data_IF_554734680274
#
_entry.id   IF_554734680274
#
_cell.length_a   1.000
_cell.length_b   1.000
_cell.length_c   1.000
_cell.angle_alpha   90.00
_cell.angle_beta   90.00
_cell.angle_gamma   90.00
#
_symmetry.space_group_name_H-M   'P 1'
#
loop_
_entity.id
_entity.type
_entity.pdbx_description
1 polymer ?
#
# COMPACT_ATOMS: atom_id res chain seq x y z
N UNK A 1 -8.01 12.52 33.02
CA UNK A 1 -8.45 11.44 32.45
C UNK A 1 -7.51 10.09 32.60
N UNK A 2 -7.97 9.31 33.24
CA UNK A 2 -7.08 8.16 33.33
C UNK A 2 -6.60 7.28 32.10
N UNK A 3 -5.71 6.97 31.64
CA UNK A 3 -5.59 6.30 30.45
C UNK A 3 -5.56 4.67 30.99
N UNK A 4 -6.47 4.16 31.26
CA UNK A 4 -6.78 2.95 31.70
C UNK A 4 -6.10 2.16 30.43
N UNK A 5 -5.16 1.53 30.18
CA UNK A 5 -4.41 0.53 29.15
C UNK A 5 -5.01 -0.61 29.83
N UNK A 6 -6.62 -0.87 29.27
CA UNK A 6 -7.09 -2.38 29.18
C UNK A 6 -6.02 -3.29 27.93
N UNK A 7 -4.84 -3.62 28.53
CA UNK A 7 -4.81 -4.78 27.68
C UNK A 7 -5.78 -5.57 27.52
N UNK A 8 -6.36 -5.91 26.47
CA UNK A 8 -7.27 -7.10 25.80
C UNK A 8 -6.07 -8.40 26.13
N UNK A 9 -7.07 -9.59 26.46
CA UNK A 9 -6.25 -11.13 25.70
C UNK A 9 -5.31 -10.97 24.50
N UNK A 10 -4.76 -11.47 24.44
CA UNK A 10 -3.81 -11.42 23.32
C UNK A 10 -4.21 -11.42 22.15
N UNK A 11 -3.85 -11.40 21.01
CA UNK A 11 -4.61 -10.96 19.45
C UNK A 11 -4.02 -12.16 18.86
N UNK A 12 -4.77 -13.13 18.58
CA UNK A 12 -4.14 -13.74 17.07
C UNK A 12 -4.00 -13.25 15.75
N UNK A 13 -3.14 -13.44 15.38
CA UNK A 13 -2.49 -12.94 14.07
C UNK A 13 -2.55 -13.99 12.83
N UNK A 14 -3.32 -13.64 11.48
CA UNK A 14 -2.45 -14.57 10.59
C UNK A 14 -1.83 -13.88 9.25
N UNK A 15 -1.01 -13.88 8.97
CA UNK A 15 -0.02 -13.54 7.51
C UNK A 15 -0.37 -14.59 6.06
N UNK A 16 -0.96 -14.16 5.53
CA UNK A 16 -1.39 -14.63 4.60
C UNK A 16 0.06 -14.67 2.74
N UNK A 17 0.73 -14.80 2.57
CA UNK A 17 1.31 -15.02 1.77
C UNK A 17 2.88 -14.02 2.10
N UNK A 18 4.26 -15.05 2.15
CA UNK A 18 5.18 -15.01 2.36
C UNK A 18 6.49 -14.29 1.62
N UNK A 19 6.16 -13.62 1.10
CA UNK A 19 6.88 -12.63 -0.13
C UNK A 19 6.84 -11.34 0.83
N UNK A 20 8.21 -10.61 0.41
CA UNK A 20 8.76 -9.38 0.49
C UNK A 20 8.14 -8.80 1.84
N UNK A 21 6.87 -8.30 1.27
CA UNK A 21 6.21 -7.75 2.11
C UNK A 21 5.17 -8.86 3.64
N UNK A 22 4.68 -9.77 3.23
CA UNK A 22 4.31 -11.14 4.22
C UNK A 22 5.07 -11.24 5.23
N UNK A 23 6.49 -11.61 4.63
CA UNK A 23 7.58 -11.59 5.98
C UNK A 23 8.19 -10.19 6.67
N UNK A 24 7.52 -9.02 6.10
CA UNK A 24 8.17 -8.34 6.86
C UNK A 24 6.84 -8.11 7.64
N UNK A 25 5.50 -8.19 7.16
CA UNK A 25 4.48 -8.26 8.08
C UNK A 25 4.06 -9.11 9.28
N UNK A 26 5.26 -10.40 9.42
CA UNK A 26 4.90 -11.30 9.81
C UNK A 26 5.97 -11.14 11.28
N UNK A 27 6.95 -10.59 10.57
CA UNK A 27 8.33 -10.36 11.61
C UNK A 27 7.70 -8.72 12.61
N UNK A 28 7.24 -7.98 12.01
CA UNK A 28 6.44 -7.02 12.61
C UNK A 28 5.34 -7.56 14.20
N UNK A 29 4.40 -8.35 13.43
CA UNK A 29 3.39 -8.92 14.19
C UNK A 29 4.16 -9.77 15.43
N UNK A 30 4.98 -10.38 14.95
CA UNK A 30 5.84 -11.14 15.90
C UNK A 30 6.26 -10.42 17.15
N UNK A 31 7.08 -9.24 16.89
CA UNK A 31 7.66 -8.71 17.75
C UNK A 31 6.47 -7.52 18.68
N UNK A 32 5.24 -7.65 17.81
CA UNK A 32 3.99 -6.73 18.74
C UNK A 32 3.78 -7.28 20.24
N UNK A 33 3.84 -6.55 21.11
CA UNK A 33 3.59 -7.27 22.42
C UNK A 33 2.33 -7.70 22.75
N UNK A 34 1.33 -7.85 21.86
CA UNK A 34 -0.14 -7.85 21.94
C UNK A 34 -0.44 -9.18 20.89
N UNK A 35 0.66 -9.58 20.54
CA UNK A 35 0.30 -10.86 19.81
C UNK A 35 0.64 -12.16 20.45
N UNK A 36 -0.04 -12.83 20.44
CA UNK A 36 0.15 -14.29 21.55
C UNK A 36 0.08 -15.52 20.78
N UNK A 37 -1.02 -14.87 19.26
CA UNK A 37 0.00 -16.35 18.54
C UNK A 37 -0.29 -15.88 17.27
N UNK A 38 0.66 -16.56 16.34
CA UNK A 38 1.24 -16.06 15.12
C UNK A 38 0.91 -17.25 13.94
N UNK A 39 0.10 -17.20 13.16
CA UNK A 39 0.52 -18.04 12.06
C UNK A 39 0.71 -17.44 10.78
N UNK A 40 1.52 -17.97 9.56
CA UNK A 40 1.95 -17.83 8.57
C UNK A 40 1.58 -18.49 7.44
N UNK A 41 1.34 -18.25 6.12
CA UNK A 41 0.76 -19.25 5.13
C UNK A 41 1.05 -18.56 3.53
N UNK A 42 1.91 -19.79 2.76
CA UNK A 42 2.28 -19.71 1.85
C UNK A 42 2.46 -20.80 0.55
N UNK A 43 1.66 -20.87 -0.65
CA UNK A 43 1.15 -21.73 -1.54
C UNK A 43 2.61 -22.61 -1.51
N UNK A 44 3.80 -22.02 -1.13
CA UNK A 44 4.78 -22.50 -1.84
C UNK A 44 5.61 -22.84 -0.22
N UNK A 45 5.41 -24.27 0.14
CA UNK A 45 5.68 -24.76 1.82
C UNK A 45 6.88 -24.65 2.25
N UNK A 46 8.12 -24.31 1.10
CA UNK A 46 9.80 -23.71 1.41
C UNK A 46 9.37 -22.55 1.88
N UNK A 47 8.94 -21.72 1.41
CA UNK A 47 8.38 -19.97 2.05
C UNK A 47 7.74 -20.30 3.28
N UNK A 48 6.70 -20.59 3.56
CA UNK A 48 5.90 -20.92 4.50
C UNK A 48 6.82 -21.23 6.02
N UNK A 49 6.98 -22.21 5.73
CA UNK A 49 7.88 -23.26 6.98
C UNK A 49 9.25 -22.07 7.48
N UNK A 50 10.43 -21.85 5.72
CA UNK A 50 11.12 -20.86 6.65
C UNK A 50 10.67 -19.29 7.03
N UNK A 51 9.81 -18.99 6.85
CA UNK A 51 8.63 -17.33 7.67
C UNK A 51 8.57 -18.42 8.63
N UNK A 52 8.08 -18.82 9.34
CA UNK A 52 7.07 -19.65 10.29
C UNK A 52 8.46 -20.12 11.23
N UNK A 53 9.93 -20.28 10.82
CA UNK A 53 10.78 -20.83 11.39
C UNK A 53 11.13 -19.20 12.00
N UNK A 54 11.60 -18.19 11.37
CA UNK A 54 12.42 -16.92 10.88
C UNK A 54 11.68 -16.14 12.44
N UNK A 55 10.48 -16.27 12.28
CA UNK A 55 9.39 -15.18 12.93
C UNK A 55 8.84 -16.10 14.20
N UNK A 56 9.44 -17.52 14.72
CA UNK A 56 9.10 -18.38 15.84
C UNK A 56 6.83 -18.46 15.66
N UNK A 57 6.54 -18.59 14.78
CA UNK A 57 5.19 -18.68 14.08
C UNK A 57 4.91 -19.43 15.16
N UNK A 58 3.40 -19.68 15.44
CA UNK A 58 2.97 -21.13 16.41
C UNK A 58 2.49 -22.10 14.94
N UNK A 59 2.32 -21.71 14.12
CA UNK A 59 1.76 -22.51 13.15
C UNK A 59 2.06 -21.79 11.78
N UNK A 60 2.09 -22.97 10.45
CA UNK A 60 2.46 -22.75 9.61
C UNK A 60 1.29 -23.73 8.18
N UNK A 61 1.04 -23.07 6.97
CA UNK A 61 -0.12 -24.10 6.18
C UNK A 61 0.70 -23.24 5.02
N UNK A 62 0.04 -24.56 4.37
CA UNK A 62 0.15 -24.25 2.62
C UNK A 62 -1.27 -23.75 2.21
N UNK A 63 -2.39 -23.75 2.81
CA UNK A 63 -4.09 -23.47 2.78
C UNK A 63 -4.27 -22.17 3.33
N UNK A 64 -4.47 -21.37 2.86
CA UNK A 64 -4.79 -20.08 3.46
C UNK A 64 -6.27 -20.56 4.38
N UNK A 65 -7.10 -20.62 4.01
CA UNK A 65 -8.30 -21.09 4.35
C UNK A 65 -8.61 -21.96 5.77
N UNK A 66 -7.20 -23.04 6.15
CA UNK A 66 -6.89 -23.82 7.20
C UNK A 66 -6.30 -22.53 8.38
N UNK A 67 -5.49 -21.53 7.73
CA UNK A 67 -5.16 -20.74 8.89
C UNK A 67 -5.82 -19.49 8.90
N UNK A 68 -6.77 -18.87 8.02
CA UNK A 68 -7.55 -17.42 8.79
C UNK A 68 -9.01 -17.77 9.20
N UNK A 69 -9.28 -19.42 9.32
CA UNK A 69 -10.54 -19.69 9.84
C UNK A 69 -10.43 -20.24 10.85
N UNK A 70 -9.23 -19.95 11.62
CA UNK A 70 -9.06 -20.58 13.22
C UNK A 70 -9.74 -19.69 14.44
N UNK A 71 -9.96 -20.53 15.64
CA UNK A 71 -10.77 -19.73 16.25
C UNK A 71 -9.56 -19.03 17.25
N UNK A 72 -8.37 -19.23 16.96
CA UNK A 72 -6.78 -18.34 17.75
C UNK A 72 -6.55 -17.33 16.67
N UNK A 73 -7.32 -17.30 16.02
CA UNK A 73 -6.94 -16.02 14.76
C UNK A 73 -8.26 -14.85 15.02
N UNK A 74 -7.40 -13.54 15.36
CA UNK A 74 -8.76 -12.33 15.12
C UNK A 74 -8.13 -12.13 14.13
N UNK A 75 -6.81 -11.56 13.76
CA UNK A 75 -6.97 -10.27 12.50
C UNK A 75 -6.07 -11.22 11.66
N UNK A 76 -6.70 -10.83 10.76
CA UNK A 76 -5.69 -11.69 9.09
C UNK A 76 -4.94 -10.83 8.19
N UNK A 77 -3.96 -10.27 7.95
CA UNK A 77 -3.60 -10.35 7.03
C UNK A 77 -3.04 -10.77 5.82
N UNK A 78 -3.49 -10.23 4.63
CA UNK A 78 -3.49 -10.60 3.63
C UNK A 78 -2.58 -9.73 2.72
N UNK A 79 -0.83 -10.35 2.36
CA UNK A 79 -0.17 -10.38 1.68
C UNK A 79 0.44 -11.10 0.46
N UNK A 80 -0.16 -11.59 0.07
CA UNK A 80 -0.27 -12.50 -1.26
C UNK A 80 0.24 -11.79 -2.66
N UNK A 81 0.29 -12.24 -3.82
CA UNK A 81 0.19 -11.41 -4.95
C UNK A 81 -1.19 -10.74 -5.46
N UNK A 82 -1.07 -9.65 -5.82
CA UNK A 82 -2.17 -8.84 -6.21
C UNK A 82 -3.70 -9.03 -6.81
N UNK A 83 -3.69 -10.57 -7.44
CA UNK A 83 -4.84 -11.36 -8.15
C UNK A 83 -5.18 -12.71 -7.16
N UNK A 84 -4.35 -12.91 -5.98
CA UNK A 84 -4.67 -13.92 -5.61
C UNK A 84 -5.48 -13.29 -3.90
N UNK A 85 -5.41 -11.81 -3.32
CA UNK A 85 -5.88 -11.41 -2.51
C UNK A 85 -7.46 -11.45 -2.35
N UNK A 86 -8.24 -11.83 -2.80
CA UNK A 86 -9.91 -12.06 -2.68
C UNK A 86 -10.52 -13.16 -2.02
N UNK A 87 -9.60 -14.14 -1.93
CA UNK A 87 -10.57 -15.84 -2.08
C UNK A 87 -9.81 -15.78 -0.40
N UNK A 88 -8.82 -15.49 -0.09
CA UNK A 88 -8.36 -15.44 1.79
C UNK A 88 -8.87 -14.33 2.14
N UNK A 89 -8.98 -13.51 1.61
CA UNK A 89 -9.66 -12.23 2.47
C UNK A 89 -11.29 -12.73 3.07
N UNK A 90 -12.54 -13.01 1.31
CA UNK A 90 -13.30 -13.64 1.60
C UNK A 90 -13.59 -14.66 2.75
N UNK A 91 -12.58 -15.92 2.82
CA UNK A 91 -12.68 -16.65 4.06
C UNK A 91 -12.28 -16.00 5.49
N UNK A 92 -11.67 -15.44 5.70
CA UNK A 92 -11.57 -14.17 6.78
C UNK A 92 -12.75 -13.50 7.20
N UNK A 93 -13.06 -13.35 6.13
CA UNK A 93 -14.28 -12.10 6.31
C UNK A 93 -15.58 -12.53 6.83
N UNK A 94 -15.63 -13.94 6.26
CA UNK A 94 -16.79 -15.30 6.55
C UNK A 94 -16.94 -15.75 7.58
N UNK A 95 -15.26 -15.95 8.44
CA UNK A 95 -14.94 -16.92 9.47
C UNK A 95 -15.17 -15.72 10.96
N UNK A 96 -15.52 -14.18 10.28
CA UNK A 96 -15.86 -13.36 11.42
C UNK A 96 -14.31 -12.39 11.48
N UNK A 97 -13.69 -12.42 10.83
CA UNK A 97 -12.11 -12.14 11.31
C UNK A 97 -11.94 -10.42 11.28
N UNK A 98 -11.05 -10.01 11.31
CA UNK A 98 -10.48 -8.63 10.84
C UNK A 98 -9.59 -8.67 9.94
N UNK A 99 -10.03 -7.88 8.79
CA UNK A 99 -8.89 -8.02 7.23
C UNK A 99 -7.97 -6.73 7.51
N UNK A 100 -6.25 -7.00 7.39
CA UNK A 100 -6.13 -6.05 6.48
C UNK A 100 -5.31 -6.33 5.19
N UNK A 101 -6.20 -6.07 3.53
CA UNK A 101 -5.64 -6.32 2.47
C UNK A 101 -4.63 -5.79 2.13
N UNK A 102 -3.43 -5.95 1.80
CA UNK A 102 -2.35 -5.43 0.42
C UNK A 102 -3.19 -5.08 -0.91
N UNK A 103 -2.45 -3.14 -0.39
CA UNK A 103 -2.89 -2.62 -1.85
C UNK A 103 -2.54 -3.28 -3.28
N UNK A 104 -3.11 -3.76 -4.21
CA UNK A 104 -4.24 -3.15 -4.40
C UNK A 104 -5.12 -3.74 -3.35
N UNK A 105 -6.41 -2.81 -3.28
CA UNK A 105 -7.44 -4.18 -2.48
C UNK A 105 -7.95 -4.93 -3.10
N UNK A 106 -8.68 -4.92 -4.40
CA UNK A 106 -8.95 -6.17 -5.77
C UNK A 106 -7.91 -5.98 -6.58
N UNK A 107 -7.97 -6.89 -7.98
CA UNK A 107 -8.13 -6.77 -8.93
C UNK A 107 -9.22 -6.27 -9.75
N UNK A 108 -10.21 -6.95 -9.46
CA UNK A 108 -11.46 -7.15 -10.08
C UNK A 108 -12.17 -5.90 -9.29
N UNK A 109 -13.32 -5.22 -9.88
CA UNK A 109 -14.01 -4.21 -9.07
C UNK A 109 -14.81 -5.07 -8.89
N UNK A 110 -15.76 -6.23 -9.22
CA UNK A 110 -16.99 -7.09 -8.79
C UNK A 110 -16.20 -7.95 -7.89
N UNK A 111 -14.77 -8.19 -7.29
CA UNK A 111 -14.01 -8.75 -6.24
C UNK A 111 -14.12 -7.79 -4.76
N UNK A 112 -13.88 -6.56 -5.28
CA UNK A 112 -14.24 -5.62 -4.27
C UNK A 112 -15.29 -5.32 -3.83
N UNK A 113 -16.24 -4.90 -4.95
CA UNK A 113 -17.52 -5.30 -4.28
C UNK A 113 -18.35 -6.08 -3.17
N UNK A 114 -18.04 -7.43 -3.66
CA UNK A 114 -18.35 -8.94 -2.89
C UNK A 114 -17.69 -8.75 -1.57
N UNK A 115 -16.63 -8.59 -1.35
CA UNK A 115 -15.72 -8.57 -0.33
C UNK A 115 -16.37 -7.48 0.80
N UNK A 116 -16.88 -5.99 -0.01
CA UNK A 116 -17.53 -4.92 0.98
C UNK A 116 -18.44 -5.47 1.84
N UNK A 117 -19.36 -6.14 0.60
CA UNK A 117 -20.51 -6.67 1.28
C UNK A 117 -21.00 -7.35 2.20
N UNK A 118 -19.88 -8.52 2.08
CA UNK A 118 -19.57 -10.01 2.71
C UNK A 118 -19.36 -9.16 4.37
N UNK A 119 -18.11 -8.20 4.31
CA UNK A 119 -17.50 -7.49 5.73
C UNK A 119 -18.86 -6.81 6.16
N UNK A 120 -19.37 -6.18 6.01
CA UNK A 120 -21.04 -5.47 6.01
C UNK A 120 -22.01 -6.91 6.95
N UNK A 121 -22.03 -7.96 5.95
CA UNK A 121 -22.89 -8.98 5.97
C UNK A 121 -22.70 -9.40 7.50
N UNK A 122 -21.40 -10.29 7.71
CA UNK A 122 -20.75 -10.29 8.54
C UNK A 122 -20.42 -9.30 10.04
N UNK A 123 -20.29 -8.27 9.97
CA UNK A 123 -20.03 -7.46 10.58
C UNK A 123 -18.36 -7.22 11.01
N UNK A 124 -17.54 -7.29 10.35
CA UNK A 124 -16.35 -7.38 10.47
C UNK A 124 -15.63 -6.01 9.63
N UNK A 125 -14.75 -5.42 10.34
CA UNK A 125 -14.06 -4.34 9.29
C UNK A 125 -13.16 -5.03 8.61
N UNK A 126 -12.93 -4.56 7.35
CA UNK A 126 -12.12 -4.53 6.40
C UNK A 126 -11.08 -3.48 6.31
N UNK A 127 -9.62 -3.19 5.67
CA UNK A 127 -8.68 -2.47 5.34
C UNK A 127 -7.94 -2.11 4.43
N UNK A 128 -7.25 -1.60 3.93
CA UNK A 128 -6.42 -1.74 2.78
C UNK A 128 -5.19 -0.95 3.54
N UNK A 129 -4.01 -2.06 2.70
CA UNK A 129 -2.34 -1.30 2.96
C UNK A 129 -2.05 -0.29 2.53
N UNK A 130 -2.28 1.22 2.41
CA UNK A 130 -2.30 2.41 2.39
C UNK A 130 -0.97 2.83 2.90
N UNK A 131 -0.10 2.03 3.25
CA UNK A 131 1.42 2.64 3.90
C UNK A 131 1.85 3.80 4.13
N UNK A 132 1.91 4.43 3.25
CA UNK A 132 2.24 5.51 2.88
C UNK A 132 0.81 7.28 3.97
N UNK A 133 0.08 6.14 4.74
CA UNK A 133 -0.67 7.38 5.15
C UNK A 133 0.41 7.25 6.43
N UNK A 134 1.22 6.90 6.84
CA UNK A 134 2.04 6.33 8.18
C UNK A 134 3.03 7.02 8.22
N UNK A 135 3.55 7.37 6.59
CA UNK A 135 4.87 8.52 6.98
C UNK A 135 4.80 9.57 7.32
N UNK A 136 5.31 10.37 8.61
CA UNK A 136 5.74 11.34 8.67
C UNK A 136 4.79 12.73 8.19
N UNK A 137 6.24 12.77 6.99
CA UNK A 137 5.76 13.73 6.21
C UNK A 137 4.37 13.51 5.30
N UNK A 138 3.51 12.52 5.14
CA UNK A 138 2.19 12.99 4.77
C UNK A 138 0.89 12.66 5.68
N UNK A 139 1.40 12.51 6.90
CA UNK A 139 0.72 12.31 7.87
C UNK A 139 0.73 14.25 8.37
N UNK A 140 2.09 14.68 8.24
CA UNK A 140 2.02 16.23 8.48
C UNK A 140 1.30 17.23 7.60
N UNK A 141 1.29 16.38 6.89
CA UNK A 141 0.46 17.29 5.25
C UNK A 141 -1.12 17.21 5.80
N UNK A 142 -1.59 16.08 5.87
CA UNK A 142 -2.95 15.21 6.66
C UNK A 142 -3.42 16.68 7.43
N UNK A 143 -2.56 16.53 8.72
CA UNK A 143 -2.59 17.74 9.95
C UNK A 143 -3.12 19.10 9.25
N UNK A 144 -1.81 19.79 8.53
CA UNK A 144 -1.90 21.06 8.45
C UNK A 144 -3.37 21.09 7.26
N UNK A 145 -3.86 20.36 6.40
CA UNK A 145 -5.31 20.39 5.86
C UNK A 145 -6.26 20.56 6.94
N UNK A 146 -6.28 19.70 7.61
CA UNK A 146 -7.37 19.13 8.81
C UNK A 146 -7.47 20.88 9.50
N UNK A 147 -6.36 21.64 9.58
CA UNK A 147 -6.19 22.82 10.41
C UNK A 147 -6.70 24.16 9.73
N UNK A 148 -6.93 23.69 8.62
CA UNK A 148 -7.47 24.44 7.16
C UNK A 148 -6.02 25.82 6.69
N UNK A 149 -5.24 25.67 7.45
CA UNK A 149 -3.58 26.21 6.85
C UNK A 149 -3.67 26.13 5.37
N UNK A 150 -4.35 25.52 4.53
CA UNK A 150 -4.38 25.49 3.09
C UNK A 150 -5.37 26.62 2.34
N UNK A 151 -6.67 26.40 3.19
CA UNK A 151 -8.12 26.52 2.66
C UNK A 151 -8.52 25.75 2.23
N UNK A 152 -9.43 26.39 1.17
CA UNK A 152 -10.01 24.92 0.13
C UNK A 152 -8.79 24.64 -0.69
N UNK A 153 -8.80 23.24 -0.89
CA UNK A 153 -7.72 22.94 -2.36
C UNK A 153 -8.30 23.34 -3.50
N UNK A 154 -7.48 24.20 -4.57
CA UNK A 154 -7.70 24.13 -5.95
C UNK A 154 -7.39 23.51 -7.15
N UNK A 155 -6.26 22.72 -6.68
CA UNK A 155 -5.28 21.92 -7.37
C UNK A 155 -4.11 21.24 -6.52
N UNK A 156 -3.90 19.85 -7.57
CA UNK A 156 -3.03 19.03 -6.91
C UNK A 156 -1.71 18.67 -8.18
N UNK A 157 -0.76 18.48 -7.60
CA UNK A 157 0.40 17.76 -8.59
C UNK A 157 1.05 16.57 -7.51
N UNK A 158 1.52 15.56 -8.05
CA UNK A 158 2.46 14.29 -7.55
C UNK A 158 2.86 13.47 -8.73
N UNK A 159 4.38 13.02 -7.83
CA UNK A 159 4.33 12.00 -8.71
C UNK A 159 4.94 10.90 -7.94
N UNK A 160 4.92 9.97 -8.90
CA UNK A 160 6.07 8.81 -8.15
C UNK A 160 7.12 7.77 -9.38
N UNK A 161 8.28 7.63 -8.89
CA UNK A 161 9.14 7.07 -9.71
C UNK A 161 9.49 5.63 -9.47
N UNK A 162 9.83 4.84 -10.15
CA UNK A 162 10.51 3.15 -9.50
C UNK A 162 11.39 3.00 -10.58
N UNK A 163 12.48 2.41 -9.95
CA UNK A 163 13.31 2.00 -10.79
C UNK A 163 12.82 0.87 -11.78
N UNK A 164 13.59 0.44 -12.83
CA UNK A 164 13.07 -0.92 -14.06
C UNK A 164 13.52 -2.03 -13.26
N UNK A 165 14.73 -2.30 -12.12
CA UNK A 165 14.34 -3.17 -11.38
C UNK A 165 12.70 -3.88 -10.43
N UNK A 166 12.45 -2.75 -9.70
CA UNK A 166 11.15 -3.15 -9.22
C UNK A 166 10.35 -3.34 -10.10
N UNK A 167 10.03 -2.28 -11.33
CA UNK A 167 9.16 -2.65 -12.31
C UNK A 167 8.89 -3.88 -12.52
N UNK A 168 10.26 -4.76 -13.05
CA UNK A 168 10.47 -6.32 -13.51
C UNK A 168 10.09 -6.82 -12.22
N UNK A 169 10.33 -6.76 -11.17
CA UNK A 169 10.13 -7.62 -10.18
C UNK A 169 8.54 -7.22 -9.93
N UNK A 170 7.55 -6.47 -10.12
CA UNK A 170 6.05 -6.67 -10.19
C UNK A 170 5.43 -7.07 -11.06
N UNK A 171 5.65 -6.96 -12.24
CA UNK A 171 5.77 -7.16 -13.41
C UNK A 171 5.62 -9.07 -13.45
N UNK A 172 7.11 -9.58 -13.03
CA UNK A 172 6.96 -11.36 -13.04
C UNK A 172 6.28 -11.83 -11.83
N UNK A 173 5.83 -11.15 -11.16
CA UNK A 173 5.01 -12.20 -10.36
C UNK A 173 3.26 -11.59 -10.74
N UNK A 174 2.71 -10.54 -11.01
CA UNK A 174 1.46 -9.69 -11.32
C UNK A 174 1.19 -9.61 -12.66
N UNK A 175 1.48 -10.66 -13.79
CA UNK A 175 1.87 -10.01 -15.35
C UNK A 175 0.66 -8.86 -15.63
N UNK A 176 -0.55 -9.17 -14.77
CA UNK A 176 -1.71 -7.81 -15.25
C UNK A 176 -1.90 -6.63 -14.35
N UNK A 177 -0.70 -6.42 -14.03
CA UNK A 177 -0.61 -5.41 -13.28
C UNK A 177 -0.46 -3.97 -14.14
N UNK A 178 -0.54 -2.68 -13.62
CA UNK A 178 -0.12 -1.38 -14.50
C UNK A 178 0.11 -0.31 -13.61
N UNK A 179 1.37 0.41 -14.07
CA UNK A 179 1.37 1.42 -13.41
C UNK A 179 0.59 2.44 -12.36
N UNK A 180 -0.62 2.53 -13.18
CA UNK A 180 -1.93 3.16 -12.31
C UNK A 180 -1.80 2.14 -11.13
N UNK A 181 -2.26 0.84 -11.32
CA UNK A 181 -2.95 0.38 -10.50
C UNK A 181 -2.08 -0.44 -9.02
N UNK A 182 -0.37 -0.34 -9.17
CA UNK A 182 0.48 -0.72 -8.22
C UNK A 182 0.96 0.44 -8.31
N UNK A 183 0.92 1.35 -8.62
CA UNK A 183 1.85 2.27 -7.73
C UNK A 183 1.46 3.74 -7.53
N UNK A 184 0.62 4.22 -8.72
CA UNK A 184 -0.34 4.92 -8.56
C UNK A 184 -1.55 5.53 -7.49
N UNK A 185 -1.55 4.20 -7.20
CA UNK A 185 -2.66 4.16 -6.60
C UNK A 185 -2.80 4.49 -4.60
N UNK A 186 -0.91 4.85 -4.55
CA UNK A 186 -0.92 5.53 -3.32
C UNK A 186 -1.07 7.11 -3.56
N UNK A 187 -1.29 7.33 -4.60
CA UNK A 187 -1.24 9.52 -5.22
C UNK A 187 -2.84 9.00 -4.87
N UNK A 188 -3.30 8.52 -5.57
CA UNK A 188 -5.11 8.33 -5.63
C UNK A 188 -5.24 8.28 -4.14
N UNK A 189 -4.85 7.22 -3.52
CA UNK A 189 -4.95 7.45 -2.19
C UNK A 189 -4.82 8.65 -1.24
N UNK A 190 -3.60 8.91 -0.87
CA UNK A 190 -3.41 10.21 -0.16
C UNK A 190 -3.81 11.72 -0.52
N UNK A 191 -4.50 11.58 -1.82
CA UNK A 191 -5.00 12.81 -2.37
C UNK A 191 -6.46 12.50 -2.19
N UNK A 192 -7.37 11.60 -2.18
CA UNK A 192 -8.61 11.01 -1.65
C UNK A 192 -8.66 11.37 -0.03
N UNK A 193 -7.44 11.09 0.55
CA UNK A 193 -7.50 10.89 1.99
C UNK A 193 -7.58 12.68 2.14
N UNK A 194 -6.46 13.37 1.63
CA UNK A 194 -6.21 14.51 1.81
C UNK A 194 -7.70 16.08 1.98
N UNK A 195 -8.28 15.62 0.64
CA UNK A 195 -9.95 15.98 0.50
C UNK A 195 -10.90 15.95 1.41
N UNK A 196 -10.67 14.72 2.20
CA UNK A 196 -11.93 14.30 3.17
C UNK A 196 -12.80 12.96 2.25
N UNK A 197 -11.72 12.46 1.40
CA UNK A 197 -12.62 11.10 0.47
C UNK A 197 -13.70 11.97 -0.21
N UNK A 198 -12.86 12.70 -1.14
CA UNK A 198 -13.75 13.46 -2.35
C UNK A 198 -13.02 12.87 -2.76
N UNK A 199 -13.70 12.90 -3.98
CA UNK A 199 -13.73 11.76 -5.53
C UNK A 199 -13.49 12.70 -6.79
N UNK A 200 -12.68 12.18 -7.36
CA UNK A 200 -12.62 12.94 -8.94
C UNK A 200 -13.89 12.61 -9.54
N UNK A 201 -14.38 13.43 -10.42
CA UNK A 201 -15.53 12.99 -11.46
C UNK A 201 -15.21 12.74 -12.90
N UNK A 202 -13.72 12.83 -13.57
CA UNK A 202 -13.79 12.43 -14.55
C UNK A 202 -12.38 12.27 -14.36
N UNK A 203 -11.36 11.10 -15.28
CA UNK A 203 -10.45 11.26 -15.46
C UNK A 203 -9.61 11.23 -17.30
N UNK A 204 -8.59 11.78 -17.65
CA UNK A 204 -7.81 11.68 -18.35
C UNK A 204 -6.82 11.55 -18.28
N UNK A 205 -5.94 10.59 -18.94
CA UNK A 205 -4.82 10.23 -18.91
C UNK A 205 -3.99 9.49 -20.56
N UNK A 206 -2.67 9.64 -20.03
CA UNK A 206 -2.04 8.84 -21.32
C UNK A 206 -1.13 8.11 -21.01
N UNK A 207 -0.23 7.13 -21.28
CA UNK A 207 0.32 6.58 -21.05
C UNK A 207 1.96 6.10 -22.20
N UNK A 208 3.36 6.16 -21.86
CA UNK A 208 4.37 5.99 -22.81
C UNK A 208 4.66 4.32 -22.77
N UNK A 209 4.79 3.35 -24.31
CA UNK A 209 5.30 2.72 -24.44
C UNK A 209 6.41 2.64 -25.36
N UNK A 210 7.35 3.18 -24.72
CA UNK A 210 8.62 3.75 -25.61
C UNK A 210 10.09 3.48 -24.12
N UNK A 211 9.70 2.88 -23.48
CA UNK A 211 10.98 2.61 -22.59
C UNK A 211 11.19 1.31 -22.60
N UNK A 212 11.98 0.89 -21.93
CA UNK A 212 12.51 -1.13 -21.46
C UNK A 212 11.16 -1.51 -21.21
N UNK A 213 10.69 -1.31 -20.09
CA UNK A 213 9.78 -2.10 -19.56
C UNK A 213 8.42 -2.47 -20.17
N UNK A 214 8.26 -1.69 -21.51
CA UNK A 214 7.25 -1.87 -22.59
C UNK A 214 7.72 -2.73 -23.89
N UNK A 215 8.98 -2.57 -24.02
CA UNK A 215 10.26 -3.35 -24.84
C UNK A 215 9.83 -5.02 -24.30
N UNK A 216 10.25 -5.05 -23.06
CA UNK A 216 10.10 -6.30 -22.26
C UNK A 216 8.88 -7.53 -22.36
N UNK A 217 8.26 -6.81 -21.55
CA UNK A 217 6.82 -6.74 -21.10
C UNK A 217 5.90 -6.38 -22.04
N UNK A 218 5.63 -5.57 -22.76
CA UNK A 218 4.52 -5.01 -23.34
C UNK A 218 3.37 -3.85 -22.81
N UNK A 219 3.76 -4.03 -21.30
CA UNK A 219 3.42 -2.70 -20.13
C UNK A 219 3.74 -1.42 -20.71
N UNK A 220 3.12 -0.36 -20.05
CA UNK A 220 3.56 0.84 -20.30
C UNK A 220 4.29 1.16 -18.94
N UNK A 221 5.54 2.23 -19.69
CA UNK A 221 6.56 2.70 -18.83
C UNK A 221 6.28 3.58 -17.93
N UNK A 222 5.50 4.33 -18.17
CA UNK A 222 4.82 5.94 -17.43
C UNK A 222 3.25 5.66 -17.67
N UNK A 223 2.55 6.33 -16.95
CA UNK A 223 0.85 6.54 -16.81
C UNK A 223 0.93 8.30 -16.37
N UNK A 224 0.04 9.49 -17.49
CA UNK A 224 0.17 10.43 -16.35
C UNK A 224 -1.06 11.07 -16.49
N UNK A 225 -1.93 11.04 -16.34
CA UNK A 225 -3.45 11.77 -15.66
C UNK A 225 -3.47 13.30 -15.29
N UNK A 226 -4.45 13.45 -15.68
CA UNK A 226 -5.67 14.98 -15.35
C UNK A 226 -6.84 14.70 -14.41
N UNK A 227 -6.95 14.43 -13.40
CA UNK A 227 -8.47 14.49 -12.36
C UNK A 227 -8.73 15.50 -12.56
N UNK A 228 -10.33 15.60 -12.57
CA UNK A 228 -11.21 16.71 -12.35
C UNK A 228 -12.58 16.69 -11.50
N UNK A 229 -12.70 17.45 -10.66
CA UNK A 229 -13.73 17.57 -9.59
C UNK A 229 -14.91 18.44 -10.20
N UNK A 230 -16.23 18.15 -9.00
CA UNK A 230 -17.41 18.58 -9.31
C UNK A 230 -17.18 20.28 -8.57
N UNK A 231 -16.35 20.40 -8.25
CA UNK A 231 -16.26 21.60 -7.26
C UNK A 231 -15.30 22.83 -8.17
N UNK A 232 -14.62 22.17 -9.05
CA UNK A 232 -13.51 22.75 -10.24
C UNK A 232 -12.43 22.36 -9.97
N UNK A 233 -11.96 21.33 -8.55
CA UNK A 233 -10.59 21.29 -8.47
C UNK A 233 -9.72 20.62 -9.61
N UNK A 234 -8.58 20.77 -9.84
CA UNK A 234 -7.88 20.08 -11.11
C UNK A 234 -6.79 18.91 -10.24
N UNK A 235 -6.17 17.59 -10.26
CA UNK A 235 -4.91 17.33 -10.06
C UNK A 235 -4.27 16.85 -11.13
N UNK A 236 -3.10 16.46 -11.15
CA UNK A 236 -2.32 16.45 -12.31
C UNK A 236 -1.12 15.32 -11.54
N UNK A 237 -1.62 13.86 -12.03
CA UNK A 237 -0.83 12.92 -11.45
C UNK A 237 0.15 12.28 -12.16
N UNK A 238 1.02 11.44 -11.89
CA UNK A 238 1.69 11.12 -12.74
C UNK A 238 2.81 9.42 -12.50
N UNK A 239 3.32 8.53 -13.10
CA UNK A 239 4.04 7.48 -12.70
C UNK A 239 5.18 7.36 -13.59
N UNK A 240 5.99 6.57 -13.75
CA UNK A 240 6.70 6.01 -14.08
C UNK A 240 8.36 4.92 -13.30
N UNK A 241 8.31 4.10 -14.58
CA UNK A 241 8.63 2.89 -14.07
C UNK A 241 10.39 2.79 -14.77
N UNK A 242 10.79 3.74 -15.40
CA UNK A 242 11.70 4.11 -16.21
C UNK A 242 12.93 4.54 -15.56
N UNK A 243 13.27 4.98 -14.16
CA UNK A 243 14.54 4.85 -13.32
C UNK A 243 15.56 3.96 -14.05
N UNK A 244 16.43 3.81 -14.32
CA UNK A 244 17.86 3.45 -13.99
C UNK A 244 17.95 2.33 -12.88
N UNK A 245 18.60 1.16 -13.01
CA UNK A 245 18.47 0.16 -12.15
C UNK A 245 19.73 0.66 -10.73
N UNK A 246 20.48 1.61 -11.60
CA UNK A 246 21.81 2.02 -10.94
C UNK A 246 20.80 3.70 -9.85
N UNK A 247 19.85 3.39 -10.03
CA UNK A 247 19.23 4.53 -9.69
C UNK A 247 19.98 4.82 -7.83
N UNK A 248 20.51 5.69 -7.25
CA UNK A 248 20.61 5.93 -5.88
C UNK A 248 19.48 5.31 -4.81
N UNK A 249 18.23 5.34 -5.02
CA UNK A 249 17.27 5.24 -3.98
C UNK A 249 16.86 3.84 -4.69
N UNK A 250 16.67 3.19 -3.02
CA UNK A 250 16.26 1.60 -3.57
C UNK A 250 15.20 1.19 -3.73
N UNK A 251 14.10 2.35 -3.99
CA UNK A 251 12.56 1.99 -4.66
C UNK A 251 11.81 3.06 -4.98
N UNK A 252 11.90 4.58 -4.87
CA UNK A 252 10.72 5.44 -5.15
C UNK A 252 11.29 6.83 -4.75
N UNK A 253 11.22 8.08 -5.49
CA UNK A 253 11.18 9.43 -5.90
C UNK A 253 9.42 9.67 -5.62
N UNK A 254 8.97 10.17 -4.96
CA UNK A 254 7.24 10.58 -4.52
C UNK A 254 7.86 12.07 -4.21
N UNK A 255 6.94 13.10 -4.65
CA UNK A 255 6.82 14.43 -4.50
C UNK A 255 5.41 14.30 -4.72
N UNK A 256 4.70 15.54 -3.48
CA UNK A 256 3.10 15.69 -3.66
C UNK A 256 2.94 17.34 -3.17
N UNK A 257 2.10 18.14 -4.16
CA UNK A 257 2.24 19.44 -4.34
C UNK A 257 0.47 19.90 -4.06
N UNK A 258 0.08 20.84 -2.61
CA UNK A 258 -1.31 20.46 -2.69
C UNK A 258 -1.27 22.32 -3.08
N UNK A 259 -2.38 22.91 -3.29
CA UNK A 259 -2.29 24.49 -3.92
C UNK A 259 -3.49 24.82 -3.10
N UNK A 260 -4.24 25.40 -2.23
CA UNK A 260 -5.35 26.03 -1.81
C UNK A 260 -5.20 27.20 -1.62
N UNK A 261 -6.68 27.98 -1.37
CA UNK A 261 -7.24 29.42 -1.53
C UNK A 261 -5.91 30.67 -0.26
N UNK A 262 -5.57 29.74 0.48
CA UNK A 262 -4.66 30.36 1.70
C UNK A 262 -3.49 29.62 1.65
N UNK A 263 -2.85 28.46 0.96
CA UNK A 263 -1.66 28.11 1.34
C UNK A 263 -1.62 27.06 0.28
N UNK A 264 0.18 26.75 0.34
CA UNK A 264 0.44 25.76 -0.24
C UNK A 264 1.73 24.99 0.57
N UNK A 265 1.26 23.63 0.49
CA UNK A 265 2.16 22.70 1.23
C UNK A 265 2.64 21.60 -0.14
N UNK A 266 4.22 21.63 -0.10
CA UNK A 266 5.16 21.02 -0.87
C UNK A 266 5.58 19.80 -0.43
N UNK A 267 6.22 18.58 -0.42
CA UNK A 267 6.91 17.27 -0.35
C UNK A 267 7.78 16.89 -1.41
N UNK A 268 9.12 17.04 -1.44
CA UNK A 268 9.88 16.34 -2.06
C UNK A 268 10.84 15.06 -1.11
N UNK A 269 9.97 13.90 -1.63
CA UNK A 269 10.43 12.60 -1.03
C UNK A 269 11.56 11.97 -2.14
N UNK A 270 12.61 12.59 -2.54
CA UNK A 270 13.58 12.28 -3.04
C UNK A 270 15.15 11.52 -2.45
N UNK A 271 14.77 11.17 -0.92
CA UNK A 271 15.51 11.03 0.17
C UNK A 271 16.93 10.80 0.27
N UNK A 272 17.02 12.18 -0.40
CA UNK A 272 18.55 12.49 -0.26
C UNK A 272 18.97 13.07 1.24
N UNK A 273 18.43 12.49 2.17
CA UNK A 273 19.25 13.40 3.55
C UNK A 273 20.08 12.71 4.05
N UNK A 274 20.24 11.34 3.44
CA UNK A 274 21.12 10.54 3.75
C UNK A 274 22.00 9.66 2.64
N UNK A 275 23.27 10.25 2.48
CA UNK A 275 23.79 10.01 1.21
C UNK A 275 25.29 8.93 1.35
N UNK A 276 25.44 8.02 0.99
CA UNK A 276 26.35 6.63 1.04
C UNK A 276 26.95 6.64 0.00
N UNK A 277 28.42 6.97 -0.01
CA UNK A 277 29.28 6.16 -1.05
C UNK A 277 30.07 5.05 -0.47
N UNK A 278 30.39 4.15 -0.94
CA UNK A 278 31.26 2.90 -0.58
C UNK A 278 32.06 2.05 -1.50
N UNK A 279 33.21 1.56 -1.53
CA UNK A 279 33.96 0.76 -2.00
C UNK A 279 33.14 -0.71 -2.18
N UNK A 280 32.81 -0.76 -1.30
CA UNK A 280 31.91 -1.96 -1.05
C UNK A 280 30.50 -2.35 -1.17
N UNK A 281 30.35 -2.89 -2.63
CA UNK A 281 28.47 -2.48 -2.76
C UNK A 281 27.83 -3.07 -1.88
N UNK A 282 26.19 -2.10 -1.62
CA UNK A 282 25.37 -2.50 -0.85
C UNK A 282 23.91 -2.91 -1.85
N UNK A 283 23.70 -4.26 -0.76
CA UNK A 283 22.50 -4.78 -1.63
C UNK A 283 20.82 -3.78 -1.42
N UNK A 284 20.36 -3.84 -2.59
CA UNK A 284 19.22 -3.08 -2.37
C UNK A 284 18.15 -3.87 -1.53
N UNK A 285 17.07 -3.57 -0.72
CA UNK A 285 16.78 -4.28 0.69
C UNK A 285 14.99 -4.93 -0.26
N UNK A 286 14.90 -4.51 -1.28
CA UNK A 286 13.80 -4.44 -2.65
C UNK A 286 14.32 -5.39 -3.52
N UNK A 287 15.20 -5.23 -3.89
CA UNK A 287 16.04 -6.36 -5.31
C UNK A 287 17.19 -6.94 -5.05
N UNK A 288 17.14 -8.08 -4.14
CA UNK A 288 18.42 -8.29 -3.53
C UNK A 288 19.42 -8.68 -4.67
N UNK A 289 19.27 -9.14 -5.23
CA UNK A 289 20.30 -9.31 -6.89
C UNK A 289 20.94 -8.07 -7.33
N UNK A 290 20.37 -6.43 -7.00
CA UNK A 290 21.28 -5.56 -7.34
C UNK A 290 21.60 -5.23 -6.01
N UNK A 291 22.91 -4.48 -6.17
CA UNK A 291 23.60 -3.22 -5.42
C UNK A 291 24.40 -2.24 -6.17
N UNK A 292 24.63 -1.50 -4.97
CA UNK A 292 24.93 0.23 -5.28
C UNK A 292 25.94 0.41 -4.41
N UNK A 293 26.73 0.67 -5.01
CA UNK A 293 28.26 1.72 -4.37
C UNK A 293 27.97 3.19 -4.00
N UNK A 294 27.18 4.29 -4.18
CA UNK A 294 26.46 5.17 -4.42
C UNK A 294 24.39 4.80 -3.59
N UNK A 295 24.57 5.31 -2.81
CA UNK A 295 23.18 4.88 -2.39
C UNK A 295 22.64 5.68 -1.04
N UNK A 296 21.16 6.64 -1.78
CA UNK A 296 20.34 7.00 -0.73
C UNK A 296 19.40 6.01 0.65
N UNK A 297 20.43 6.19 1.61
CA UNK A 297 19.92 5.08 2.98
C UNK A 297 18.38 6.24 3.28
N UNK A 298 17.60 5.18 4.25
CA UNK A 298 16.51 5.36 4.10
C UNK A 298 15.15 5.68 2.84
N UNK A 299 15.64 5.11 1.84
CA UNK A 299 15.17 5.28 0.81
C UNK A 299 13.80 3.81 0.97
N UNK A 300 13.60 2.92 1.44
CA UNK A 300 12.68 1.98 1.49
C UNK A 300 11.52 2.64 1.72
N UNK A 301 10.37 3.07 1.00
CA UNK A 301 8.91 3.22 1.26
C UNK A 301 8.40 2.70 2.79
N UNK A 302 8.23 1.10 2.49
CA UNK A 302 7.86 0.92 3.65
C UNK A 302 8.50 1.31 5.43
N UNK A 303 10.10 1.39 5.26
CA UNK A 303 10.51 1.68 6.05
C UNK A 303 11.78 1.13 5.63
N UNK A 304 12.73 1.24 7.04
CA UNK A 304 14.33 0.83 6.78
C UNK A 304 14.50 -0.24 8.45
N UNK A 305 15.88 -0.86 8.26
CA UNK A 305 16.39 -1.85 9.22
C UNK A 305 17.52 -1.47 9.52
N UNK A 306 17.41 -0.61 10.82
CA UNK A 306 18.43 -0.26 12.10
C UNK A 306 18.76 -1.04 13.01
N UNK A 307 19.98 -1.47 13.55
CA UNK A 307 20.39 -2.28 14.17
C UNK A 307 19.47 -4.20 14.41
N UNK A 308 19.26 -4.50 13.30
CA UNK A 308 18.45 -5.60 13.06
C UNK A 308 16.99 -5.55 13.22
N UNK A 309 16.29 -4.10 13.28
CA UNK A 309 15.14 -3.78 13.95
C UNK A 309 14.42 -2.99 12.05
N UNK A 310 13.33 -3.27 12.10
CA UNK A 310 12.67 -2.29 11.15
C UNK A 310 11.41 -1.55 12.16
N UNK A 311 12.00 -0.08 10.79
CA UNK A 311 11.57 1.07 11.80
C UNK A 311 10.80 1.76 10.27
N UNK A 312 9.61 2.16 10.92
CA UNK A 312 8.43 3.46 9.87
C UNK A 312 7.55 3.00 9.17
N UNK A 313 6.97 3.24 8.10
CA UNK A 313 5.27 3.36 7.96
C UNK A 313 4.49 2.00 7.83
N UNK A 314 5.53 0.69 7.59
CA UNK A 314 4.73 -0.62 7.53
C UNK A 314 4.60 -1.17 8.75
N UNK A 315 5.67 -0.53 9.70
CA UNK A 315 5.45 -0.93 11.51
C UNK A 315 4.52 -0.42 11.93
N UNK A 316 4.19 1.07 11.75
CA UNK A 316 3.38 1.94 12.32
C UNK A 316 1.98 1.81 12.23
N UNK A 317 1.91 1.17 10.69
CA UNK A 317 0.39 0.50 9.89
C UNK A 317 -0.06 -0.50 10.84
N UNK A 318 0.97 -2.01 10.66
CA UNK A 318 0.90 -3.16 11.23
C UNK A 318 0.00 -2.94 12.74
N UNK A 319 1.15 -2.19 13.66
CA UNK A 319 0.90 -1.86 14.73
C UNK A 319 -0.82 -1.43 15.18
N UNK A 320 -1.20 -0.16 14.05
CA UNK A 320 -2.52 0.23 14.42
C UNK A 320 -3.35 -0.62 13.90
N UNK A 321 -2.89 -1.76 12.89
CA UNK A 321 -4.13 -2.95 13.06
C UNK A 321 -4.23 -3.72 13.46
N UNK A 322 -3.65 -4.04 14.32
CA UNK A 322 -3.20 -5.01 15.55
C UNK A 322 -3.60 -4.71 16.92
N UNK A 323 -3.89 -3.13 17.03
CA UNK A 323 -4.28 -2.45 18.06
C UNK A 323 -5.69 -2.12 17.89
N UNK A 324 -5.93 -1.81 16.76
CA UNK A 324 -7.49 -1.80 16.51
C UNK A 324 -8.36 -2.83 16.68
N UNK A 325 -7.72 -4.14 16.25
CA UNK A 325 -8.27 -5.63 16.42
C UNK A 325 -7.85 -5.93 18.37
N UNK A 326 -7.54 -5.45 18.42
CA UNK A 326 -6.95 -5.78 20.22
C UNK A 326 -8.18 -4.95 21.14
N UNK A 327 -8.31 -3.61 20.66
CA UNK A 327 -9.20 -2.25 21.45
C UNK A 327 -10.22 -2.08 21.39
N UNK A 328 -11.19 -3.14 19.80
CA UNK A 328 -11.85 -2.93 19.36
C UNK A 328 -12.11 -1.24 19.07
N UNK A 329 -11.28 -0.46 18.90
CA UNK A 329 -11.31 0.90 18.66
C UNK A 329 -10.33 0.94 17.34
N UNK A 330 -11.20 1.24 16.11
CA UNK A 330 -10.47 1.43 14.66
C UNK A 330 -8.96 3.01 14.82
N UNK A 331 -8.32 2.59 14.40
CA UNK A 331 -7.18 3.93 13.89
C UNK A 331 -7.62 4.60 12.28
N UNK A 332 -7.95 6.14 12.83
CA UNK A 332 -8.40 6.55 12.18
C UNK A 332 -7.83 7.47 10.57
N UNK A 333 -6.07 6.76 10.57
CA UNK A 333 -5.55 6.65 9.72
C UNK A 333 -5.35 5.37 9.00
N UNK A 334 -5.60 4.50 8.84
CA UNK A 334 -6.21 2.63 8.35
C UNK A 334 -7.22 3.28 7.49
N UNK A 335 -6.53 3.06 5.76
CA UNK A 335 -7.64 2.88 5.09
C UNK A 335 -8.53 1.86 4.97
N UNK A 336 -9.90 2.18 5.14
CA UNK A 336 -11.00 1.19 5.04
C UNK A 336 -11.30 0.74 3.81
N UNK A 337 -11.91 -0.57 3.37
CA UNK A 337 -11.61 -1.30 2.02
C UNK A 337 -12.91 -0.48 1.27
N UNK A 338 -13.64 0.73 1.71
CA UNK A 338 -14.35 1.01 0.77
C UNK A 338 -13.10 2.68 0.60
N UNK A 339 -12.39 2.82 1.29
CA UNK A 339 -11.43 3.54 0.39
C UNK A 339 -10.56 2.75 -0.43
N UNK A 340 -10.17 1.94 -0.37
CA UNK A 340 -9.18 0.86 -1.36
C UNK A 340 -10.13 0.50 -2.41
N UNK A 341 -11.48 0.18 -2.56
CA UNK A 341 -12.27 0.09 -3.51
C UNK A 341 -12.30 1.63 -4.20
N UNK A 342 -12.68 2.86 -3.91
CA UNK A 342 -12.39 4.21 -4.51
C UNK A 342 -11.26 4.17 -5.03
N UNK A 343 -10.33 3.97 -4.89
CA UNK A 343 -8.78 4.26 -5.03
C UNK A 343 -8.68 3.27 -6.40
N UNK A 344 -9.21 2.09 -6.19
CA UNK A 344 -9.46 1.06 -7.37
C UNK A 344 -10.04 1.22 -8.80
N UNK A 345 -11.13 2.14 -8.35
CA UNK A 345 -12.19 2.57 -9.38
C UNK A 345 -11.45 3.68 -10.21
N UNK A 346 -10.69 4.28 -9.55
CA UNK A 346 -10.00 5.84 -9.78
C UNK A 346 -8.52 4.99 -11.01
N UNK A 347 -8.27 3.94 -10.59
CA UNK A 347 -6.97 3.54 -10.92
C UNK A 347 -7.45 3.30 -12.42
N UNK A 348 -8.49 2.27 -12.37
CA UNK A 348 -8.97 1.87 -13.13
C UNK A 348 -9.74 2.68 -14.66
N UNK A 349 -10.31 3.92 -13.87
CA UNK A 349 -10.65 5.07 -15.02
C UNK A 349 -9.35 5.57 -16.19
N UNK A 350 -8.66 5.46 -14.73
CA UNK A 350 -7.08 5.93 -15.97
C UNK A 350 -6.83 5.17 -16.76
N UNK A 351 -6.37 3.71 -16.72
CA UNK A 351 -6.15 2.83 -17.14
C UNK A 351 -6.91 2.84 -18.50
N UNK A 352 -8.49 3.07 -18.46
CA UNK A 352 -9.27 3.01 -19.18
C UNK A 352 -9.11 4.41 -20.33
N UNK A 353 -8.66 5.46 -19.86
CA UNK A 353 -8.13 6.39 -20.67
C UNK A 353 -7.37 6.69 -21.33
N UNK A 354 -6.18 5.86 -20.34
CA UNK A 354 -5.05 5.36 -21.23
C UNK A 354 -4.84 4.82 -22.25
N UNK A 355 -5.51 4.01 -21.93
CA UNK A 355 -6.18 2.80 -23.51
C UNK A 355 -6.71 3.46 -24.26
N UNK A 356 -7.67 4.33 -23.92
CA UNK A 356 -8.54 4.26 -25.19
C UNK A 356 -8.07 6.15 -25.32
N UNK A 357 -7.49 6.86 -25.01
CA UNK A 357 -7.84 8.56 -25.04
C UNK A 357 -8.58 9.22 -24.87
N UNK A 358 -9.51 8.47 -24.43
CA UNK A 358 -10.94 9.49 -24.01
C UNK A 358 -11.08 9.70 -22.65
N UNK A 359 -11.27 10.76 -22.24
CA UNK A 359 -11.95 11.07 -20.95
C UNK A 359 -12.72 10.28 -20.25
N UNK A 360 -12.69 9.43 -19.20
CA UNK A 360 -13.79 9.03 -18.85
C UNK A 360 -14.11 8.99 -17.59
N UNK A 361 -15.56 9.33 -17.91
CA UNK A 361 -16.27 9.99 -16.54
C UNK A 361 -16.52 8.84 -15.08
N UNK A 362 -16.44 9.18 -14.66
CA UNK A 362 -16.49 8.58 -12.75
C UNK A 362 -18.09 9.29 -12.18
N UNK A 363 -18.63 7.57 -11.99
CA UNK A 363 -19.73 7.61 -10.83
C UNK A 363 -19.57 6.92 -9.36
N UNK A 364 -20.13 7.90 -8.51
CA UNK A 364 -19.71 7.39 -7.18
C UNK A 364 -20.82 7.07 -6.74
N UNK A 365 -21.59 5.26 -6.31
CA UNK A 365 -22.37 5.36 -5.18
C UNK A 365 -22.37 6.05 -3.72
N UNK A 366 -23.66 6.84 -4.11
CA UNK A 366 -23.65 7.86 -2.79
C UNK A 366 -24.07 7.27 -1.88
#
# INVERSE_FOLDING_TARGET
MSRSRFIADGVGVAVVGSGSIGSLRAEIAHRHPSVDFLAVCDTVEDRASRLAASCEADTWSTEATEIVTRDDVDAVIIASTEDSHFEPAMAAVQAGKTVLVEKPFTILADEGHKLLAAAEEYGVSIYTGFTQRFRRRYLAIKEHVLKGYVGDVTSAKATIYLTQAVARSVISRAGTTTPSVNTMTYLFDLLAWYLGGTLPATAYAAGSNKGRIHEEFGALDSTWCVLTYDDGMVANLGVSWELPEFWPAYVASMDFELFGRDGVISVKDDHRDVLMASHKPVPSPYTPDTSMNVAMLGSYMPGDWALGEHFGAMQEETHAFINSVGTGRPDPILATGSEGMDVLLVSRAVDESARTGQVVPMTWAG
#
